data_IF_396958124001
#
_entry.id   IF_396958124001
#
_cell.length_a   1.000
_cell.length_b   1.000
_cell.length_c   1.000
_cell.angle_alpha   90.00
_cell.angle_beta   90.00
_cell.angle_gamma   90.00
#
_symmetry.space_group_name_H-M   'P 1'
#
loop_
_entity.id
_entity.type
_entity.pdbx_description
1 polymer ?
#
# COMPACT_ATOMS: atom_id res chain seq x y z
N UNK A 1 -3.85 21.39 18.03
CA UNK A 1 -4.24 20.23 19.08
C UNK A 1 -4.54 19.00 17.82
N UNK A 2 -4.10 17.75 18.25
CA UNK A 2 -4.24 16.67 17.29
C UNK A 2 -6.14 16.59 16.81
N UNK A 3 -6.12 16.07 16.15
CA UNK A 3 -7.83 15.73 15.92
C UNK A 3 -8.17 14.28 15.66
N UNK A 4 -9.25 13.64 16.03
CA UNK A 4 -9.01 12.31 15.73
C UNK A 4 -9.98 11.62 14.93
N UNK A 5 -10.10 11.24 13.73
CA UNK A 5 -11.39 10.37 12.81
C UNK A 5 -11.50 9.14 13.15
N UNK A 6 -12.82 8.50 12.94
CA UNK A 6 -12.75 6.91 12.52
C UNK A 6 -12.34 6.57 10.81
N UNK A 7 -12.30 7.71 10.52
CA UNK A 7 -12.27 7.01 8.72
C UNK A 7 -11.26 8.30 8.59
N UNK A 8 -10.88 8.23 6.87
CA UNK A 8 -9.67 9.23 6.04
C UNK A 8 -10.71 10.11 5.90
N UNK A 9 -10.71 11.78 6.09
CA UNK A 9 -11.68 12.52 5.90
C UNK A 9 -11.30 13.16 4.26
N UNK A 10 -12.65 13.20 3.52
CA UNK A 10 -12.07 13.57 2.28
C UNK A 10 -11.14 14.09 1.61
N UNK A 11 -11.38 15.63 2.61
CA UNK A 11 -10.46 16.86 2.01
C UNK A 11 -9.11 16.26 2.34
N UNK A 12 -8.35 15.04 3.08
CA UNK A 12 -7.27 14.71 3.06
C UNK A 12 -7.11 13.78 1.87
N UNK A 13 -7.98 13.21 1.36
CA UNK A 13 -7.44 12.29 0.05
C UNK A 13 -6.46 12.86 -0.69
N UNK A 14 -6.97 14.00 -1.47
CA UNK A 14 -5.77 14.64 -2.63
C UNK A 14 -4.76 15.36 -1.44
N UNK A 15 -4.60 15.39 -0.23
CA UNK A 15 -3.44 16.10 0.01
C UNK A 15 -2.60 14.31 0.18
N UNK A 16 -3.21 13.45 0.42
CA UNK A 16 -2.22 12.24 0.69
C UNK A 16 -1.97 11.95 -0.62
N UNK A 17 -2.49 11.47 -1.82
CA UNK A 17 -2.13 11.91 -3.08
C UNK A 17 -0.96 12.72 -3.45
N UNK A 18 -0.73 14.24 -2.69
CA UNK A 18 0.46 14.88 -3.67
C UNK A 18 1.60 14.15 -2.67
N UNK A 19 1.56 13.95 -1.80
CA UNK A 19 3.10 13.56 -1.08
C UNK A 19 3.66 12.50 -1.95
N UNK A 20 5.43 12.83 -1.71
CA UNK A 20 6.27 12.11 -2.13
C UNK A 20 6.64 10.85 -1.76
N UNK A 21 6.63 11.53 -0.29
CA UNK A 21 7.19 10.23 0.92
C UNK A 21 5.91 9.86 2.15
N UNK A 22 5.90 8.88 2.39
CA UNK A 22 5.53 8.23 3.70
C UNK A 22 6.24 7.59 4.40
N UNK A 23 6.02 7.34 5.89
CA UNK A 23 6.87 6.29 7.06
C UNK A 23 5.57 5.34 7.07
N UNK A 24 6.05 3.96 7.22
CA UNK A 24 5.52 2.83 7.49
C UNK A 24 6.17 2.38 8.65
N UNK A 25 5.56 2.11 9.89
CA UNK A 25 5.36 2.27 11.27
C UNK A 25 4.77 0.49 11.56
N UNK A 26 5.59 -0.78 12.26
CA UNK A 26 5.00 -1.70 12.38
C UNK A 26 5.61 -2.69 13.77
N UNK A 27 4.95 -3.41 14.44
CA UNK A 27 5.98 -4.10 15.50
C UNK A 27 5.67 -5.67 15.48
N UNK A 28 6.65 -6.42 16.30
CA UNK A 28 6.59 -7.39 16.45
C UNK A 28 5.44 -7.63 18.14
N UNK A 29 4.83 -8.50 18.51
CA UNK A 29 4.31 -9.10 19.71
C UNK A 29 5.31 -8.76 20.51
N UNK A 30 6.45 -9.56 20.76
CA UNK A 30 7.81 -9.67 21.49
C UNK A 30 8.22 -8.15 21.84
N UNK A 31 7.82 -8.25 22.95
CA UNK A 31 8.64 -6.93 23.52
C UNK A 31 10.21 -6.59 23.70
N UNK A 32 10.95 -7.53 22.97
CA UNK A 32 12.38 -7.67 22.90
C UNK A 32 12.45 -7.53 21.14
N UNK A 33 11.79 -7.63 20.73
CA UNK A 33 11.77 -7.59 18.82
C UNK A 33 11.84 -5.94 18.56
N UNK A 34 12.08 -5.77 17.41
CA UNK A 34 12.49 -4.40 16.91
C UNK A 34 11.33 -3.55 16.43
N UNK A 35 10.92 -2.55 16.64
CA UNK A 35 9.90 -1.69 16.08
C UNK A 35 10.85 -1.28 14.77
N UNK A 36 9.89 -1.51 13.85
CA UNK A 36 10.48 -1.34 12.03
C UNK A 36 9.96 0.18 11.98
N UNK A 37 10.88 0.78 11.45
CA UNK A 37 10.14 2.40 10.90
C UNK A 37 11.08 2.98 9.82
N UNK A 38 10.06 2.68 8.38
CA UNK A 38 10.74 2.86 7.17
C UNK A 38 10.12 3.65 6.50
N UNK A 39 10.94 4.56 5.79
CA UNK A 39 10.20 5.76 4.52
C UNK A 39 10.33 4.50 3.57
N UNK A 40 9.37 5.69 2.87
CA UNK A 40 8.27 4.90 1.49
C UNK A 40 8.41 5.99 0.19
N UNK A 41 9.09 5.87 -0.69
CA UNK A 41 8.93 7.26 -1.40
C UNK A 41 9.34 6.90 -3.14
N UNK A 42 9.12 6.13 -3.79
CA UNK A 42 9.17 5.60 -5.27
C UNK A 42 7.71 6.36 -5.80
N UNK A 43 7.91 6.92 -6.66
CA UNK A 43 6.82 7.84 -7.62
C UNK A 43 5.60 6.37 -7.75
N UNK A 44 4.23 7.01 -7.85
CA UNK A 44 2.83 6.11 -7.44
C UNK A 44 3.36 5.02 -6.70
N UNK A 45 3.53 4.49 -5.66
CA UNK A 45 3.46 3.86 -4.79
C UNK A 45 2.17 3.61 -3.83
N UNK A 46 1.60 4.81 -3.44
CA UNK A 46 0.98 4.75 -2.13
C UNK A 46 -0.74 5.00 -3.06
N UNK A 47 -1.59 3.96 -2.47
CA UNK A 47 -2.63 4.96 -3.18
C UNK A 47 -4.39 4.29 -2.04
N UNK A 48 -5.05 5.26 -2.43
CA UNK A 48 -6.19 5.46 -1.55
C UNK A 48 -7.23 4.58 -2.88
N UNK A 49 -8.07 3.77 -1.53
CA UNK A 49 -9.04 2.91 -2.22
C UNK A 49 -10.27 3.95 -1.88
N UNK A 50 -10.65 4.29 -0.73
CA UNK A 50 -11.72 4.91 -0.18
C UNK A 50 -11.23 5.24 1.37
N UNK A 51 -12.20 6.09 2.17
CA UNK A 51 -12.03 6.27 3.23
C UNK A 51 -11.53 5.97 4.50
N UNK A 52 -11.61 4.28 4.14
CA UNK A 52 -11.31 3.28 5.11
C UNK A 52 -9.90 2.39 4.34
N UNK A 53 -9.80 2.31 3.44
CA UNK A 53 -8.67 1.41 2.29
C UNK A 53 -7.90 2.20 2.13
N UNK A 54 -6.66 1.91 2.08
CA UNK A 54 -5.79 2.35 1.17
C UNK A 54 -4.21 1.11 0.92
N UNK A 55 -3.51 0.81 -0.07
CA UNK A 55 -2.51 0.36 -0.25
C UNK A 55 -1.43 0.81 -1.08
N UNK A 56 -0.03 0.51 -0.39
CA UNK A 56 1.43 0.91 -1.10
C UNK A 56 2.07 -0.34 -2.02
N UNK A 57 2.80 -0.24 -3.03
CA UNK A 57 3.66 -1.42 -3.46
C UNK A 57 4.62 -1.81 -3.09
N UNK A 58 5.04 -2.20 -2.11
CA UNK A 58 6.10 -2.68 -1.41
C UNK A 58 7.30 -3.39 -2.03
N UNK A 59 8.13 -2.38 -2.48
CA UNK A 59 9.34 -2.84 -3.47
C UNK A 59 10.64 -3.61 -2.35
N UNK A 60 11.22 -4.48 -2.97
CA UNK A 60 12.26 -5.18 -2.65
C UNK A 60 13.34 -4.36 -1.55
N UNK A 61 14.16 -4.97 -0.64
CA UNK A 61 14.58 -4.68 0.08
C UNK A 61 15.31 -5.22 1.05
N UNK A 62 16.73 -5.22 1.99
CA UNK A 62 17.16 -5.39 2.64
C UNK A 62 16.53 -6.33 4.07
N UNK A 63 15.32 -5.73 4.34
CA UNK A 63 14.54 -5.96 5.12
C UNK A 63 13.04 -6.71 4.77
N UNK A 64 12.68 -6.88 5.71
CA UNK A 64 11.20 -7.66 5.82
C UNK A 64 10.23 -7.56 6.61
N UNK A 65 10.52 -6.47 7.88
CA UNK A 65 9.79 -6.75 8.91
C UNK A 65 8.99 -6.22 8.96
N UNK A 66 8.11 -5.19 8.10
CA UNK A 66 6.94 -4.85 8.05
C UNK A 66 5.85 -6.29 7.92
N UNK A 67 6.20 -6.55 6.73
CA UNK A 67 5.12 -8.18 6.12
C UNK A 67 5.41 -9.22 7.14
N UNK A 68 6.11 -9.83 7.80
CA UNK A 68 6.56 -10.56 8.75
C UNK A 68 5.94 -9.90 10.22
N UNK A 69 5.69 -8.39 10.47
CA UNK A 69 4.91 -8.12 11.83
C UNK A 69 3.03 -7.83 11.21
N UNK A 70 3.26 -7.80 10.02
CA UNK A 70 1.69 -7.96 9.57
C UNK A 70 1.17 -9.81 9.46
N UNK A 71 1.93 -10.54 9.01
CA UNK A 71 1.50 -11.65 9.02
C UNK A 71 1.59 -11.88 10.74
N UNK A 72 2.37 -11.58 11.58
CA UNK A 72 2.22 -11.97 13.17
C UNK A 72 0.66 -11.45 13.61
N UNK A 73 0.71 -9.78 13.81
CA UNK A 73 -0.14 -9.63 14.39
C UNK A 73 -1.20 -8.54 13.56
N UNK A 74 -0.62 -7.85 11.76
CA UNK A 74 -1.35 -7.01 11.29
C UNK A 74 -1.52 -5.21 11.63
N UNK A 75 -0.75 -4.90 12.70
CA UNK A 75 -0.45 -4.02 13.04
C UNK A 75 0.31 -2.68 12.37
N UNK A 76 -0.10 -1.75 11.56
CA UNK A 76 0.58 -0.67 11.17
C UNK A 76 0.00 0.66 11.12
N UNK A 77 1.29 1.39 10.83
CA UNK A 77 0.59 3.18 11.44
C UNK A 77 1.44 3.46 9.66
N UNK A 78 0.57 4.34 9.26
CA UNK A 78 1.01 4.91 7.69
C UNK A 78 1.35 6.40 8.54
N UNK A 79 2.24 6.94 8.41
CA UNK A 79 2.50 8.39 8.38
C UNK A 79 3.10 9.43 7.22
N UNK A 80 2.14 10.47 7.15
CA UNK A 80 2.73 11.76 6.06
C UNK A 80 3.14 12.95 6.94
N UNK A 81 4.06 13.66 6.55
CA UNK A 81 4.61 14.77 7.16
C UNK A 81 4.61 15.78 5.47
N UNK A 82 3.83 16.78 6.00
CA UNK A 82 3.79 18.18 5.09
C UNK A 82 5.49 18.71 4.98
N UNK A 83 6.08 18.59 4.05
CA UNK A 83 7.11 19.52 3.87
C UNK A 83 7.05 20.77 2.80
N UNK A 84 5.77 21.04 2.28
CA UNK A 84 5.47 22.19 1.51
C UNK A 84 4.11 22.82 2.33
N UNK A 85 3.67 23.67 2.13
CA UNK A 85 2.52 24.30 2.42
C UNK A 85 2.24 24.87 4.00
N UNK A 86 1.05 24.54 4.45
CA UNK A 86 0.39 24.59 5.46
C UNK A 86 1.41 23.35 6.60
N UNK A 87 1.73 23.70 7.42
CA UNK A 87 1.96 22.32 8.64
C UNK A 87 0.85 20.88 9.08
N UNK A 88 1.78 19.88 9.12
CA UNK A 88 1.14 18.89 8.96
C UNK A 88 1.18 17.68 9.06
N UNK A 89 0.64 16.65 10.18
CA UNK A 89 1.31 15.61 10.11
C UNK A 89 0.24 14.50 9.95
N UNK A 90 -0.25 13.45 9.60
CA UNK A 90 -1.13 12.61 9.34
C UNK A 90 -0.83 11.36 9.62
N UNK A 91 -1.35 10.52 10.44
CA UNK A 91 -1.45 9.88 10.63
C UNK A 91 -2.70 8.14 10.36
N UNK A 92 -2.89 7.09 9.76
CA UNK A 92 -3.21 6.35 9.15
C UNK A 92 -2.89 5.19 10.41
N UNK A 93 -4.36 4.79 11.43
CA UNK A 93 -4.01 3.25 12.00
C UNK A 93 -4.89 2.33 11.59
N UNK A 94 -4.11 1.11 11.43
CA UNK A 94 -4.84 0.17 10.62
C UNK A 94 -4.24 -1.28 10.69
N UNK A 95 -5.05 -2.16 10.15
CA UNK A 95 -4.78 -3.77 10.06
C UNK A 95 -3.80 -3.75 8.94
N UNK A 96 -2.96 -4.76 8.63
CA UNK A 96 -2.38 -4.55 7.11
C UNK A 96 -2.46 -5.78 6.77
N UNK A 97 -2.92 -6.49 5.70
CA UNK A 97 -3.22 -7.15 4.69
C UNK A 97 -1.66 -7.77 3.69
N UNK A 98 -1.00 -9.15 3.50
CA UNK A 98 0.16 -9.02 2.07
C UNK A 98 -0.40 -9.65 1.19
N UNK A 99 -0.53 -9.00 0.19
CA UNK A 99 -0.69 -10.28 -1.27
C UNK A 99 0.56 -9.80 -1.85
N UNK A 100 1.79 -11.58 -1.92
CA UNK A 100 2.58 -10.90 -2.56
C UNK A 100 2.57 -11.16 -3.78
N UNK A 101 3.54 -11.13 -4.41
CA UNK A 101 4.01 -11.11 -5.88
C UNK A 101 3.45 -12.65 -6.45
N UNK A 102 2.86 -12.98 -7.37
CA UNK A 102 2.32 -14.47 -7.80
C UNK A 102 0.58 -14.80 -7.44
N UNK A 103 0.61 -13.86 -6.55
CA UNK A 103 -0.92 -14.03 -5.98
C UNK A 103 -2.23 -13.18 -6.84
N UNK A 104 -3.46 -13.98 -7.08
CA UNK A 104 -4.20 -12.95 -7.61
C UNK A 104 -4.67 -11.99 -6.79
N UNK A 105 -4.45 -11.72 -5.88
CA UNK A 105 -4.70 -10.43 -5.08
C UNK A 105 -3.40 -9.37 -5.37
N UNK A 106 -2.54 -9.68 -5.50
CA UNK A 106 -1.19 -9.06 -6.05
C UNK A 106 -1.29 -8.65 -7.47
N UNK A 107 -1.40 -9.39 -7.78
CA UNK A 107 -1.66 -9.16 -9.98
C UNK A 107 -3.45 -8.04 -10.04
N UNK A 108 -4.05 -7.98 -9.28
CA UNK A 108 -5.30 -7.44 -9.68
C UNK A 108 -5.77 -5.90 -9.02
N UNK A 109 -3.91 -5.30 -7.86
CA UNK A 109 -3.97 -4.28 -7.63
C UNK A 109 -2.39 -3.60 -8.62
N UNK A 110 -1.71 -4.66 -8.99
CA UNK A 110 -0.54 -4.24 -9.72
C UNK A 110 -0.11 -5.30 -10.70
N UNK A 111 -0.75 -4.88 -11.94
CA UNK A 111 -0.69 -5.47 -13.25
C UNK A 111 0.08 -5.77 -13.70
N UNK A 112 0.89 -6.53 -14.37
CA UNK A 112 2.18 -6.43 -14.75
C UNK A 112 3.03 -5.54 -15.51
N UNK A 113 2.13 -4.84 -16.07
CA UNK A 113 2.44 -3.69 -17.19
C UNK A 113 2.96 -2.33 -16.24
N UNK A 114 2.16 -2.24 -15.27
CA UNK A 114 2.66 -1.08 -13.97
C UNK A 114 3.50 -1.82 -12.87
N UNK A 115 4.07 -3.04 -12.92
CA UNK A 115 5.05 -3.60 -12.07
C UNK A 115 6.32 -3.04 -12.16
N UNK A 116 6.46 -2.46 -10.81
CA UNK A 116 8.22 -1.82 -10.92
C UNK A 116 9.25 -2.73 -10.39
N UNK A 117 10.22 -2.53 -10.55
CA UNK A 117 11.26 -3.85 -10.65
C UNK A 117 10.95 -3.92 -9.06
N UNK A 118 11.64 -5.54 -8.46
CA UNK A 118 11.72 -5.86 -7.32
C UNK A 118 10.63 -5.54 -6.48
N UNK A 119 9.20 -5.12 -7.28
CA UNK A 119 8.05 -5.36 -6.47
C UNK A 119 7.63 -6.92 -5.96
N UNK A 120 7.54 -6.63 -4.54
CA UNK A 120 7.54 -8.16 -3.65
C UNK A 120 5.72 -8.46 -3.11
N UNK A 121 5.62 -7.30 -2.79
CA UNK A 121 3.84 -7.35 -2.55
C UNK A 121 3.29 -5.94 -2.55
N UNK A 122 1.89 -6.86 -2.84
CA UNK A 122 0.94 -5.16 -2.47
C UNK A 122 0.74 -5.57 -1.03
N UNK A 123 0.61 -4.20 0.14
CA UNK A 123 0.47 -3.95 1.41
C UNK A 123 -0.92 -3.36 1.30
N UNK A 124 -2.01 -3.90 2.02
CA UNK A 124 -3.47 -3.13 1.99
C UNK A 124 -3.68 -3.01 3.21
N UNK A 125 -4.13 -1.81 3.89
CA UNK A 125 -4.31 -1.58 5.23
C UNK A 125 -5.68 -1.02 5.15
N UNK A 126 -6.81 -1.86 6.19
CA UNK A 126 -7.66 -1.43 6.88
C UNK A 126 -7.59 -0.46 8.01
N UNK A 127 -8.22 1.19 7.37
CA UNK A 127 -7.77 1.79 8.54
C UNK A 127 -9.39 2.19 9.38
N UNK A 128 -8.72 2.21 10.77
CA UNK A 128 -9.89 2.24 11.47
C UNK A 128 -9.50 3.54 12.56
N UNK A 129 -8.77 4.04 12.30
CA UNK A 129 -8.27 5.65 13.01
C UNK A 129 -7.68 6.27 12.19
N UNK A 130 -7.60 7.59 12.20
CA UNK A 130 -6.89 8.56 11.73
C UNK A 130 -6.56 10.25 12.47
N UNK A 131 -5.37 10.28 12.54
CA UNK A 131 -5.46 11.40 13.28
C UNK A 131 -4.80 12.93 12.46
N UNK A 132 -5.06 13.98 12.74
CA UNK A 132 -4.09 15.07 12.04
C UNK A 132 -3.44 15.58 13.63
N UNK A 133 -2.13 15.74 13.12
CA UNK A 133 -1.36 16.83 14.10
C UNK A 133 -1.13 17.78 13.70
N UNK A 134 -0.43 18.97 14.43
CA UNK A 134 0.22 19.95 13.81
C UNK A 134 1.89 20.10 14.33
N UNK A 135 2.41 20.33 12.81
CA UNK A 135 3.88 19.85 12.84
C UNK A 135 4.47 21.28 12.36
N UNK A 136 4.39 21.99 13.49
CA UNK A 136 4.96 24.05 12.98
C UNK A 136 6.66 23.29 13.08
N UNK A 137 7.30 22.67 13.74
CA UNK A 137 8.85 22.15 13.84
C UNK A 137 9.09 21.05 12.98
N UNK A 138 7.92 20.78 12.01
CA UNK A 138 8.74 20.12 11.27
C UNK A 138 9.49 20.74 9.62
N UNK A 139 10.42 20.80 9.24
CA UNK A 139 11.09 21.98 8.35
C UNK A 139 10.20 21.55 6.97
N UNK A 140 10.41 23.15 5.94
CA UNK A 140 10.12 23.00 4.95
C UNK A 140 11.39 22.07 3.82
N UNK A 141 10.60 21.44 3.01
CA UNK A 141 11.87 21.01 1.91
C UNK A 141 11.22 21.43 0.38
N UNK A 142 11.91 21.55 -0.63
CA UNK A 142 11.98 21.43 -1.75
C UNK A 142 12.07 20.36 -2.49
N UNK A 143 11.16 19.46 -3.23
CA UNK A 143 11.13 18.34 -3.94
C UNK A 143 11.72 18.72 -5.02
N UNK A 144 13.12 17.90 -5.22
CA UNK A 144 14.10 17.62 -6.34
C UNK A 144 13.35 17.17 -7.44
N UNK A 145 13.62 15.56 -7.44
CA UNK A 145 13.28 14.44 -7.90
C UNK A 145 13.23 13.16 -7.08
N UNK A 146 12.55 11.47 -7.60
CA UNK A 146 12.89 10.29 -7.07
C UNK A 146 13.98 9.52 -6.88
N UNK A 147 14.80 9.30 -6.12
CA UNK A 147 15.89 8.18 -6.56
C UNK A 147 15.45 7.00 -7.41
N UNK A 148 16.24 6.53 -8.50
CA UNK A 148 16.27 5.19 -9.20
C UNK A 148 16.84 4.57 -8.77
N UNK A 149 17.87 4.47 -7.75
CA UNK A 149 18.85 3.29 -7.67
C UNK A 149 18.40 2.03 -6.97
N UNK A 150 16.95 1.85 -6.57
CA UNK A 150 16.32 0.72 -5.61
C UNK A 150 16.10 -0.04 -7.12
N UNK A 151 15.42 0.65 -8.25
CA UNK A 151 14.48 0.13 -8.98
C UNK A 151 15.76 -0.49 -10.33
N UNK A 152 16.27 0.12 -10.64
CA UNK A 152 18.07 0.25 -11.20
C UNK A 152 18.34 -1.29 -10.63
N UNK A 153 18.74 -1.53 -9.26
CA UNK A 153 19.18 -2.46 -8.40
C UNK A 153 18.23 -3.84 -8.85
N UNK A 154 17.14 -3.61 -9.00
CA UNK A 154 16.61 -4.93 -8.84
C UNK A 154 16.00 -5.08 -10.39
N UNK A 155 15.67 -4.03 -11.30
CA UNK A 155 16.14 -4.34 -12.44
C UNK A 155 17.28 -5.33 -13.07
N UNK A 156 18.16 -5.01 -12.35
CA UNK A 156 19.42 -5.98 -12.72
C UNK A 156 19.23 -7.04 -12.56
N UNK A 157 18.75 -7.37 -10.83
CA UNK A 157 18.74 -8.80 -10.67
C UNK A 157 17.66 -9.72 -11.34
N UNK A 158 16.17 -8.59 -11.89
CA UNK A 158 14.98 -9.26 -12.44
C UNK A 158 15.83 -10.27 -13.92
N UNK A 159 16.55 -9.52 -14.43
CA UNK A 159 17.45 -9.71 -16.15
C UNK A 159 18.71 -10.72 -15.88
N UNK A 160 19.10 -11.03 -14.72
CA UNK A 160 20.27 -11.67 -14.44
C UNK A 160 19.86 -13.34 -14.01
N UNK A 161 18.39 -13.75 -14.55
CA UNK A 161 18.06 -15.09 -14.74
C UNK A 161 19.09 -16.31 -15.03
N UNK A 162 19.47 -16.69 -13.49
CA UNK A 162 20.09 -17.70 -13.39
C UNK A 162 19.64 -19.17 -13.91
N UNK A 163 19.61 -19.81 -15.06
CA UNK A 163 19.21 -20.85 -15.44
C UNK A 163 18.62 -21.89 -14.70
N UNK A 164 17.91 -22.62 -13.55
CA UNK A 164 17.42 -23.21 -12.92
C UNK A 164 18.57 -24.85 -13.75
N UNK A 165 19.60 -25.61 -13.18
CA UNK A 165 20.28 -26.68 -13.95
C UNK A 165 19.32 -27.94 -13.51
N UNK A 166 18.69 -28.06 -14.30
CA UNK A 166 17.69 -29.11 -14.16
C UNK A 166 18.23 -30.11 -14.20
N UNK A 167 19.78 -30.77 -13.93
CA UNK A 167 20.38 -31.95 -13.67
C UNK A 167 20.69 -32.11 -12.42
N UNK A 168 20.82 -31.23 -11.46
CA UNK A 168 21.40 -31.30 -10.00
C UNK A 168 20.33 -31.28 -9.19
N UNK A 169 19.91 -32.40 -8.77
CA UNK A 169 18.52 -32.51 -7.62
C UNK A 169 18.95 -32.42 -5.79
N UNK A 170 20.00 -32.20 -6.20
CA UNK A 170 20.83 -32.18 -4.77
C UNK A 170 21.53 -31.17 -4.60
N UNK A 171 21.04 -29.58 -5.19
CA UNK A 171 22.11 -28.75 -4.41
C UNK A 171 21.52 -28.12 -3.08
N UNK A 172 21.70 -29.08 -2.41
CA UNK A 172 21.72 -28.41 -0.63
C UNK A 172 22.93 -27.90 -0.59
N UNK A 173 23.41 -26.36 -0.72
CA UNK A 173 24.28 -26.10 -0.69
C UNK A 173 24.62 -24.80 -1.45
N UNK A 174 25.01 -24.91 -2.94
CA UNK A 174 24.70 -24.15 -3.69
C UNK A 174 24.37 -22.22 -3.38
N UNK A 175 25.18 -21.11 -3.17
CA UNK A 175 24.96 -20.01 -2.91
C UNK A 175 23.45 -19.75 -3.86
N UNK A 176 22.86 -18.76 -2.59
CA UNK A 176 21.40 -18.23 -3.17
C UNK A 176 22.21 -17.63 -4.46
N UNK A 177 20.93 -17.73 -5.49
CA UNK A 177 21.54 -17.24 -7.14
C UNK A 177 21.55 -15.83 -7.00
N UNK A 178 22.47 -15.16 -7.31
CA UNK A 178 22.86 -14.07 -8.14
C UNK A 178 21.53 -12.95 -8.24
N UNK A 179 20.55 -14.05 -8.61
CA UNK A 179 19.01 -13.28 -9.52
C UNK A 179 18.39 -12.95 -8.16
N UNK A 180 16.91 -12.13 -8.78
CA UNK A 180 15.52 -11.87 -7.51
C UNK A 180 15.53 -12.71 -6.99
N UNK A 181 15.01 -14.28 -6.51
CA UNK A 181 14.80 -15.05 -6.31
C UNK A 181 15.63 -15.45 -5.03
N UNK A 182 17.08 -15.43 -5.64
CA UNK A 182 18.25 -16.19 -4.53
C UNK A 182 18.14 -14.49 -3.19
N UNK A 183 18.05 -13.24 -4.21
CA UNK A 183 18.03 -12.12 -2.61
C UNK A 183 16.96 -12.36 -2.35
N UNK A 184 15.35 -12.57 -2.66
CA UNK A 184 14.66 -12.85 -1.76
C UNK A 184 14.17 -13.93 -0.88
N UNK A 185 14.89 -15.38 -1.40
CA UNK A 185 15.77 -16.28 -0.57
C UNK A 185 16.63 -15.88 0.87
N UNK A 186 17.31 -15.02 0.80
CA UNK A 186 18.19 -14.55 1.40
C UNK A 186 17.97 -13.93 2.52
N UNK A 187 17.02 -12.59 2.11
CA UNK A 187 16.86 -11.25 2.70
C UNK A 187 15.64 -11.44 3.25
N UNK A 188 14.66 -11.68 2.53
CA UNK A 188 13.40 -11.26 2.96
C UNK A 188 12.00 -12.88 3.00
N UNK A 189 12.78 -13.78 3.19
CA UNK A 189 12.13 -15.24 4.00
C UNK A 189 12.24 -14.66 5.16
N UNK A 190 13.10 -13.98 6.37
CA UNK A 190 12.80 -14.04 7.61
C UNK A 190 13.14 -12.63 8.07
N UNK A 191 12.56 -11.96 8.94
CA UNK A 191 12.93 -10.52 9.47
C UNK A 191 14.35 -11.00 10.60
N UNK A 192 14.44 -9.78 10.62
CA UNK A 192 15.90 -9.51 11.87
C UNK A 192 15.60 -10.15 13.22
N UNK A 193 14.27 -10.54 13.44
CA UNK A 193 13.81 -11.07 14.56
C UNK A 193 13.53 -12.59 14.48
N UNK A 194 13.89 -12.94 13.16
CA UNK A 194 13.70 -14.01 12.27
C UNK A 194 11.85 -14.75 12.44
N UNK A 195 11.10 -13.81 12.29
CA UNK A 195 9.75 -13.64 11.95
C UNK A 195 9.65 -13.93 10.67
N UNK A 196 8.23 -15.30 10.23
CA UNK A 196 8.19 -15.14 8.65
C UNK A 196 8.16 -14.10 8.03
N UNK A 197 8.80 -14.10 6.65
CA UNK A 197 8.34 -13.31 5.66
C UNK A 197 7.86 -13.16 4.60
N UNK A 198 8.27 -13.48 3.40
CA UNK A 198 7.78 -13.76 2.08
C UNK A 198 7.83 -15.66 2.29
N UNK A 199 6.49 -15.74 1.59
CA UNK A 199 6.31 -17.29 1.13
C UNK A 199 6.25 -17.64 -0.32
N UNK A 200 5.24 -16.78 -0.53
CA UNK A 200 5.05 -17.13 -2.05
C UNK A 200 5.82 -16.20 -2.97
N UNK A 201 6.19 -15.21 -3.30
CA UNK A 201 7.09 -14.84 -4.01
C UNK A 201 8.09 -15.03 -4.89
N UNK A 202 9.23 -15.76 -3.81
CA UNK A 202 10.11 -16.75 -4.55
C UNK A 202 10.26 -17.75 -5.37
N UNK A 203 8.71 -18.18 -5.16
CA UNK A 203 8.86 -19.44 -5.94
C UNK A 203 7.64 -18.78 -6.96
N UNK A 204 7.13 -18.24 -7.12
CA UNK A 204 6.28 -17.11 -8.59
C UNK A 204 7.60 -16.60 -9.50
N UNK A 205 8.37 -16.78 -9.04
CA UNK A 205 9.68 -16.37 -9.79
C UNK A 205 10.22 -17.03 -10.84
N UNK A 206 9.51 -18.18 -10.88
CA UNK A 206 10.03 -19.52 -11.19
C UNK A 206 9.40 -19.60 -12.82
N UNK A 207 8.19 -18.77 -12.28
CA UNK A 207 7.03 -19.27 -13.92
C UNK A 207 7.30 -18.12 -14.47
N UNK A 208 7.24 -17.38 -14.52
CA UNK A 208 6.96 -15.45 -14.90
C UNK A 208 8.16 -14.55 -14.05
N UNK A 209 8.91 -13.76 -15.06
CA UNK A 209 9.49 -12.36 -14.73
C UNK A 209 8.98 -11.33 -15.77
N UNK A 210 7.47 -10.86 -16.05
CA UNK A 210 6.99 -9.67 -16.95
C UNK A 210 8.46 -8.92 -16.74
N UNK A 211 8.86 -8.40 -17.88
CA UNK A 211 10.04 -7.45 -18.02
C UNK A 211 9.25 -6.16 -17.69
N UNK A 212 9.98 -5.61 -16.33
CA UNK A 212 9.78 -4.63 -16.07
C UNK A 212 9.50 -3.36 -16.93
N UNK A 213 8.92 -2.64 -17.51
CA UNK A 213 9.55 -1.21 -18.32
C UNK A 213 9.60 -0.42 -17.50
N UNK A 214 11.10 -0.26 -16.94
CA UNK A 214 11.71 0.39 -16.33
C UNK A 214 12.42 1.73 -17.46
N UNK A 215 12.23 2.40 -17.91
CA UNK A 215 12.60 3.22 -18.24
C UNK A 215 13.40 3.86 -17.19
N UNK A 216 14.95 4.04 -17.69
CA UNK A 216 15.99 4.88 -16.56
C UNK A 216 15.98 5.76 -16.64
N UNK A 217 15.37 6.86 -18.05
CA UNK A 217 15.73 7.88 -18.47
C UNK A 217 14.33 8.58 -18.69
N UNK A 218 13.03 8.13 -18.20
CA UNK A 218 11.76 9.00 -18.39
C UNK A 218 11.67 9.10 -16.80
N UNK A 219 11.20 10.49 -16.84
CA UNK A 219 9.91 11.62 -16.11
C UNK A 219 9.06 10.31 -15.09
N UNK A 220 8.27 11.19 -14.35
CA UNK A 220 7.33 10.28 -13.57
C UNK A 220 6.46 9.97 -14.72
N UNK A 221 5.74 8.85 -14.18
CA UNK A 221 4.61 8.25 -15.16
C UNK A 221 3.15 9.21 -14.88
N UNK A 222 2.58 9.79 -15.91
CA UNK A 222 1.23 10.22 -15.82
C UNK A 222 0.66 9.49 -15.31
N UNK A 223 -0.06 9.78 -14.00
CA UNK A 223 -0.95 9.34 -13.55
C UNK A 223 -2.15 8.92 -14.49
N UNK A 224 -2.41 7.27 -14.36
CA UNK A 224 -3.77 6.89 -15.35
C UNK A 224 -4.76 7.34 -14.28
N UNK A 225 -6.07 8.34 -14.79
CA UNK A 225 -6.70 8.61 -14.00
C UNK A 225 -7.95 7.07 -13.67
N UNK A 226 -7.24 6.03 -14.71
CA UNK A 226 -8.42 5.06 -14.58
C UNK A 226 -8.11 4.05 -13.80
N UNK A 227 -8.47 3.83 -12.41
CA UNK A 227 -8.08 3.01 -11.36
C UNK A 227 -8.95 3.64 -10.21
N UNK A 228 -10.68 3.27 -10.01
CA UNK A 228 -11.50 3.24 -9.67
C UNK A 228 -12.67 2.51 -9.47
N UNK A 229 -12.55 1.51 -10.81
CA UNK A 229 -13.65 0.74 -11.53
C UNK A 229 -14.15 -0.44 -10.73
N UNK A 230 -12.65 -0.99 -10.07
CA UNK A 230 -12.02 -2.67 -10.08
C UNK A 230 -12.21 -3.00 -8.56
N UNK A 231 -12.23 -2.59 -8.01
CA UNK A 231 -12.62 -3.05 -6.13
C UNK A 231 -13.87 -2.69 -5.54
N UNK A 232 -14.93 -2.29 -6.66
CA UNK A 232 -16.21 -2.67 -5.83
C UNK A 232 -17.31 -4.22 -6.12
N UNK A 233 -16.33 -5.10 -6.64
CA UNK A 233 -16.39 -6.34 -7.61
C UNK A 233 -16.03 -7.73 -6.43
N UNK A 234 -15.48 -7.18 -5.40
CA UNK A 234 -14.81 -8.15 -4.42
C UNK A 234 -15.57 -8.33 -3.37
N UNK A 235 -16.82 -7.71 -2.98
CA UNK A 235 -17.43 -7.77 -1.63
C UNK A 235 -18.53 -9.11 -2.01
N UNK A 236 -18.92 -9.82 -1.44
CA UNK A 236 -19.67 -11.20 -1.53
C UNK A 236 -21.11 -10.45 -1.11
N UNK A 237 -22.04 -10.14 -2.06
CA UNK A 237 -23.20 -9.39 -1.60
C UNK A 237 -23.60 -10.61 -1.39
N UNK A 238 -24.16 -10.80 -0.15
CA UNK A 238 -25.15 -11.79 0.84
C UNK A 238 -26.56 -11.06 0.31
N UNK A 239 -27.14 -11.58 -1.00
CA UNK A 239 -28.27 -11.44 -0.94
C UNK A 239 -29.40 -12.42 -0.48
N UNK A 240 -30.34 -11.87 0.28
CA UNK A 240 -31.32 -12.62 0.75
C UNK A 240 -32.03 -11.49 1.73
N UNK A 241 -33.11 -10.85 1.04
CA UNK A 241 -34.49 -10.44 1.82
C UNK A 241 -34.08 -9.30 2.32
N UNK A 242 -34.24 -8.00 1.43
CA UNK A 242 -35.48 -7.00 2.19
C UNK A 242 -35.74 -5.63 1.72
N UNK A 243 -37.25 -6.02 0.63
CA UNK A 243 -37.73 -4.87 -0.10
C UNK A 243 -38.59 -4.54 0.32
N UNK A 244 -38.37 -3.49 1.18
CA UNK A 244 -39.58 -2.95 0.86
C UNK A 244 -39.32 -1.43 2.27
N UNK A 245 -40.32 -0.13 1.63
CA UNK A 245 -40.39 0.80 2.24
C UNK A 245 -39.19 1.87 2.41
N UNK A 246 -38.62 2.83 1.44
CA UNK A 246 -38.48 3.89 1.63
C UNK A 246 -38.46 4.90 0.33
N UNK A 247 -40.08 4.94 -0.16
CA UNK A 247 -40.33 6.37 -0.81
C UNK A 247 -41.34 6.79 -0.16
N UNK A 248 -41.36 7.79 0.54
CA UNK A 248 -42.81 8.22 1.07
C UNK A 248 -42.38 9.61 2.23
N UNK A 249 -40.82 9.61 2.90
CA UNK A 249 -40.27 11.18 3.22
C UNK A 249 -40.60 12.25 2.96
N UNK A 250 -40.21 12.11 1.25
CA UNK A 250 -39.83 13.75 0.56
C UNK A 250 -40.99 14.34 0.65
N UNK A 251 -41.98 13.99 0.37
CA UNK A 251 -43.21 14.14 -0.33
C UNK A 251 -44.23 15.58 0.59
N UNK A 252 -43.73 14.41 2.08
CA UNK A 252 -44.69 15.19 3.18
C UNK A 252 -43.94 16.37 3.79
N UNK A 253 -42.46 16.78 3.24
CA UNK A 253 -42.31 17.84 3.72
C UNK A 253 -42.30 18.95 2.91
N UNK A 254 -42.67 19.12 1.39
CA UNK A 254 -42.78 20.09 0.65
C UNK A 254 -44.78 20.56 0.81
N UNK A 255 -45.38 19.77 1.49
CA UNK A 255 -47.15 19.91 1.95
C UNK A 255 -47.09 20.37 3.04
N UNK A 256 -46.43 20.58 3.77
CA UNK A 256 -46.36 21.12 4.85
C UNK A 256 -45.62 22.58 4.81
N UNK A 257 -44.82 22.84 4.05
CA UNK A 257 -44.21 24.12 4.35
C UNK A 257 -45.03 25.07 3.23
N UNK A 258 -45.85 25.07 2.27
CA UNK A 258 -46.61 25.73 1.78
C UNK A 258 -47.96 25.91 2.58
N UNK A 259 -48.75 25.18 3.82
CA UNK A 259 -49.87 25.63 4.34
C UNK A 259 -49.29 26.95 5.47
N UNK A 260 -48.26 26.78 5.93
CA UNK A 260 -48.03 27.45 7.12
C UNK A 260 -47.09 29.02 6.57
N UNK A 261 -47.24 29.42 5.54
CA UNK A 261 -47.13 30.43 4.79
C UNK A 261 -48.25 31.69 4.27
N UNK A 262 -49.52 31.28 4.50
CA UNK A 262 -50.83 32.08 4.71
C UNK A 262 -51.51 32.21 5.87
N UNK A 263 -50.96 32.11 7.21
CA UNK A 263 -51.57 32.71 7.74
C UNK A 263 -50.61 33.57 8.66
N UNK A 264 -50.92 34.94 8.98
CA UNK A 264 -50.09 36.01 9.12
C UNK A 264 -50.21 37.65 8.27
N UNK A 265 -52.11 38.02 8.27
CA UNK A 265 -52.38 38.76 8.25
C UNK A 265 -53.47 39.29 9.54
#
# INVERSE_FOLDING_TARGET
MAKYYDEIPEWLLEWIQKQHMFWVASAPLSTHGHVNLSPKGTADCFHVVNSKQVWYEDLSGSGVETISHLRENGRVTIMFSAFEGPPRILRLWGTGTVHEYGTPEYSALIPAETRKPGSRAAIVIDVYQTCTSCGYAVPLYDFVKHRTQLLSHFDKLETEQSEPDVNDPGSKGAAPPSDLRGYWLLKNIRSLDGLPGLVTAPDAIRSMIPHGRFDKDTRPMKRSRKGVGYLQALVPRDRTSFISGFMSSVVAMLVLVVALGKLKL
#
